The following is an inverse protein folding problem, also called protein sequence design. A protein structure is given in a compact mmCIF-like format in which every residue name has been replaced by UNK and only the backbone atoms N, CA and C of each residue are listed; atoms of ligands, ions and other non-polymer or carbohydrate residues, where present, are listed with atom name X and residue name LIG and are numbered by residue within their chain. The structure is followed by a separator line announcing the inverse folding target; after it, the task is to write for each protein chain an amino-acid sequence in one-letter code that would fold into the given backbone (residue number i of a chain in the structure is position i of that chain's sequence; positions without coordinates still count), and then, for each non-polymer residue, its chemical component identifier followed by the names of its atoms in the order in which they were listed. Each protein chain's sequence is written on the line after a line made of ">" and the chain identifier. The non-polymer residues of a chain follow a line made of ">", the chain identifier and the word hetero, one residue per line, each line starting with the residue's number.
data_IF_632414810793
#
_entry.id   IF_632414810793
#
_cell.length_a   1.000
_cell.length_b   1.000
_cell.length_c   1.000
_cell.angle_alpha   90.00
_cell.angle_beta   90.00
_cell.angle_gamma   90.00
#
_symmetry.space_group_name_H-M   'P 1'
#
loop_
_entity.id
_entity.type
_entity.pdbx_description
1 polymer ?
#
# COMPACT_ATOMS: atom_id res chain seq x y z
N UNK A 1 -1.74 2.54 -18.69
CA UNK A 1 -1.55 0.95 -17.99
C UNK A 1 -1.93 0.65 -16.66
N UNK A 2 -3.01 -0.46 -16.83
CA UNK A 2 -3.33 -1.46 -15.46
C UNK A 2 -2.37 -1.96 -14.83
N UNK A 3 -2.27 -1.20 -13.52
CA UNK A 3 -1.49 -1.70 -11.99
C UNK A 3 -1.22 -3.49 -12.18
N UNK A 4 -0.20 -4.31 -11.99
CA UNK A 4 -0.16 -5.77 -11.98
C UNK A 4 -1.27 -6.30 -10.96
N UNK A 5 -1.54 -7.39 -10.81
CA UNK A 5 -2.33 -7.71 -10.02
C UNK A 5 -1.35 -8.18 -8.61
N UNK A 6 -1.99 -8.10 -7.76
CA UNK A 6 -1.45 -8.80 -6.28
C UNK A 6 -0.54 -9.98 -6.64
N UNK A 7 -1.55 -11.44 -7.19
CA UNK A 7 -0.98 -12.36 -7.32
C UNK A 7 0.37 -12.62 -8.36
N UNK A 8 0.02 -11.69 -9.36
CA UNK A 8 1.03 -11.58 -10.18
C UNK A 8 2.37 -10.81 -9.45
N UNK A 9 2.59 -10.25 -8.91
CA UNK A 9 3.47 -9.26 -7.94
C UNK A 9 3.98 -10.31 -6.81
N UNK A 10 3.36 -10.95 -5.85
CA UNK A 10 3.93 -12.37 -5.25
C UNK A 10 4.34 -13.22 -6.16
N UNK A 11 4.09 -13.45 -7.20
CA UNK A 11 4.77 -14.15 -7.95
C UNK A 11 5.89 -14.08 -8.53
N UNK A 12 6.06 -12.80 -9.20
CA UNK A 12 7.32 -12.26 -9.59
C UNK A 12 8.22 -11.96 -8.53
N UNK A 13 7.68 -11.29 -6.90
CA UNK A 13 8.38 -11.40 -5.63
C UNK A 13 9.15 -13.35 -5.35
N UNK A 14 8.56 -13.95 -5.44
CA UNK A 14 8.96 -15.19 -5.45
C UNK A 14 10.28 -16.00 -5.75
N UNK A 15 9.83 -15.12 -7.46
CA UNK A 15 11.11 -15.40 -8.78
C UNK A 15 12.18 -14.71 -8.38
N UNK A 16 11.83 -13.39 -7.72
CA UNK A 16 13.11 -12.38 -7.46
C UNK A 16 13.91 -12.64 -5.82
N UNK A 17 13.18 -12.95 -5.23
CA UNK A 17 13.85 -13.30 -3.85
C UNK A 17 14.48 -14.79 -4.00
N UNK A 18 14.26 -16.09 -5.18
CA UNK A 18 14.77 -16.97 -5.66
C UNK A 18 16.24 -17.18 -5.95
N UNK A 19 15.96 -16.04 -7.37
CA UNK A 19 17.38 -15.39 -8.14
C UNK A 19 18.50 -14.67 -7.52
N UNK A 20 17.94 -14.27 -6.01
CA UNK A 20 19.21 -13.02 -5.33
C UNK A 20 19.52 -14.01 -4.34
N UNK A 21 18.94 -14.65 -3.79
CA UNK A 21 18.91 -15.66 -2.63
C UNK A 21 20.90 -16.31 -2.33
N UNK A 22 20.81 -15.84 -1.13
CA UNK A 22 22.58 -16.39 -1.14
C UNK A 22 23.66 -15.33 -2.19
N UNK A 23 23.06 -14.34 -2.93
CA UNK A 23 24.08 -13.49 -3.48
C UNK A 23 25.07 -12.83 -2.24
N UNK A 24 26.18 -12.90 -2.69
CA UNK A 24 27.17 -12.41 -2.48
C UNK A 24 28.05 -11.33 -2.79
N UNK A 25 28.03 -10.51 -3.60
CA UNK A 25 28.91 -9.76 -4.70
C UNK A 25 28.77 -8.56 -4.71
N UNK A 26 29.68 -7.84 -4.93
CA UNK A 26 30.06 -6.30 -4.62
C UNK A 26 28.88 -5.18 -5.26
N UNK A 27 29.21 -3.98 -4.52
CA UNK A 27 28.17 -2.74 -5.19
C UNK A 27 27.66 -2.37 -6.27
N UNK A 28 28.81 -3.19 -7.38
CA UNK A 28 28.21 -3.31 -8.68
C UNK A 28 26.89 -3.68 -9.01
N UNK A 29 26.33 -4.54 -8.30
CA UNK A 29 25.16 -5.47 -8.39
C UNK A 29 23.62 -4.62 -7.83
N UNK A 30 23.82 -3.52 -7.00
CA UNK A 30 22.82 -2.59 -6.25
C UNK A 30 21.54 -2.42 -7.29
N UNK A 31 22.42 -1.94 -8.58
CA UNK A 31 21.76 -0.87 -9.98
C UNK A 31 21.39 -2.31 -10.81
N UNK A 32 21.41 -3.43 -11.14
CA UNK A 32 20.91 -4.74 -10.87
C UNK A 32 19.70 -4.68 -10.38
N UNK A 33 20.11 -5.29 -8.87
CA UNK A 33 18.73 -5.87 -7.87
C UNK A 33 18.17 -4.49 -7.73
N UNK A 34 18.08 -3.15 -7.93
CA UNK A 34 16.89 -2.38 -7.59
C UNK A 34 16.09 -2.08 -9.28
N UNK A 35 16.94 -2.07 -10.33
CA UNK A 35 15.93 -2.54 -11.29
C UNK A 35 15.19 -3.69 -11.35
N UNK A 36 15.58 -5.19 -11.27
CA UNK A 36 14.67 -6.23 -11.18
C UNK A 36 13.62 -6.14 -10.15
N UNK A 37 13.93 -5.32 -8.76
CA UNK A 37 13.12 -5.25 -7.81
C UNK A 37 12.09 -4.30 -8.52
N UNK A 38 12.12 -3.21 -8.84
CA UNK A 38 11.28 -2.02 -9.86
C UNK A 38 10.19 -3.22 -10.59
N UNK A 39 10.91 -3.92 -11.29
CA UNK A 39 10.93 -5.27 -12.58
C UNK A 39 9.46 -6.31 -11.67
N UNK A 40 9.85 -6.39 -10.77
CA UNK A 40 8.54 -6.84 -9.38
C UNK A 40 7.25 -6.32 -9.81
N UNK A 41 7.21 -4.61 -9.72
CA UNK A 41 5.99 -3.83 -9.71
C UNK A 41 5.62 -3.65 -11.13
N UNK A 42 6.22 -4.04 -12.18
CA UNK A 42 6.44 -3.46 -13.43
C UNK A 42 6.58 -2.18 -13.63
N UNK A 43 7.48 -1.39 -13.14
CA UNK A 43 8.02 -0.49 -13.33
C UNK A 43 9.65 -0.52 -13.86
N UNK A 44 9.85 -0.07 -14.72
CA UNK A 44 11.02 0.30 -15.26
C UNK A 44 11.34 1.96 -14.48
N UNK A 45 13.03 0.97 -13.68
CA UNK A 45 13.87 2.11 -12.81
C UNK A 45 13.75 3.44 -13.40
N UNK A 46 14.23 3.73 -15.19
CA UNK A 46 14.70 4.89 -15.79
C UNK A 46 13.71 5.65 -15.67
N UNK A 47 12.41 5.60 -15.70
CA UNK A 47 11.66 6.29 -15.64
C UNK A 47 10.75 6.97 -14.01
N UNK A 48 11.57 6.10 -13.14
CA UNK A 48 11.74 6.65 -11.62
C UNK A 48 12.18 7.25 -10.86
N UNK A 49 13.88 7.31 -11.45
CA UNK A 49 14.37 7.67 -10.43
C UNK A 49 15.31 8.41 -11.37
N UNK A 50 16.47 9.16 -10.58
CA UNK A 50 17.90 9.86 -10.70
C UNK A 50 18.80 8.87 -9.92
N UNK A 51 19.53 8.37 -10.28
CA UNK A 51 20.69 7.53 -9.45
C UNK A 51 21.88 8.92 -9.17
N UNK A 52 22.64 8.64 -7.97
CA UNK A 52 23.62 9.82 -8.18
C UNK A 52 23.21 10.87 -8.08
N UNK A 53 22.54 11.31 -6.65
CA UNK A 53 23.01 13.01 -6.07
C UNK A 53 23.83 12.93 -5.09
N UNK A 54 25.16 13.15 -5.92
CA UNK A 54 26.11 13.54 -4.44
C UNK A 54 25.45 15.08 -3.74
N UNK A 55 25.08 14.28 -2.58
CA UNK A 55 24.68 14.91 -1.79
C UNK A 55 26.03 15.54 -0.69
N UNK A 56 25.92 16.88 -0.56
CA UNK A 56 27.65 17.96 -0.20
C UNK A 56 27.12 17.33 1.24
N UNK A 57 28.21 16.77 2.33
CA UNK A 57 28.14 16.62 3.72
C UNK A 57 28.47 17.96 4.01
N UNK A 58 28.17 18.39 5.76
CA UNK A 58 28.87 19.06 6.35
C UNK A 58 30.48 18.86 6.53
N UNK A 59 30.82 17.67 6.79
CA UNK A 59 32.05 17.59 6.78
C UNK A 59 32.96 17.51 5.49
N UNK A 60 33.34 18.67 5.18
CA UNK A 60 34.00 18.99 3.51
C UNK A 60 35.67 17.63 3.19
N UNK A 61 34.90 16.44 3.69
CA UNK A 61 35.47 15.14 3.53
C UNK A 61 35.10 13.95 3.09
N UNK A 62 33.47 14.31 2.82
CA UNK A 62 33.08 13.07 1.91
C UNK A 62 31.45 13.66 1.49
N UNK A 63 31.74 13.10 -0.02
CA UNK A 63 30.52 13.10 -0.53
C UNK A 63 29.16 12.01 -0.09
N UNK A 64 28.19 11.96 0.56
CA UNK A 64 27.40 11.33 0.98
C UNK A 64 26.48 10.32 -0.48
N UNK A 65 26.46 9.75 -1.22
CA UNK A 65 25.90 9.36 -2.23
C UNK A 65 24.18 8.36 -2.18
N UNK A 66 22.96 8.97 -2.26
CA UNK A 66 22.29 8.35 -1.85
C UNK A 66 22.12 7.41 -3.13
N UNK A 67 22.01 6.08 -2.89
CA UNK A 67 21.47 4.99 -4.02
C UNK A 67 20.70 5.26 -4.85
N UNK A 68 19.06 5.52 -4.36
CA UNK A 68 18.42 6.09 -5.09
C UNK A 68 17.49 6.72 -4.55
N UNK A 69 16.41 7.92 -5.13
CA UNK A 69 15.73 8.51 -5.50
C UNK A 69 14.73 8.51 -6.10
N UNK A 70 13.54 8.64 -5.65
CA UNK A 70 12.19 8.78 -5.99
C UNK A 70 11.92 10.29 -5.18
N UNK A 71 12.13 11.75 -6.10
CA UNK A 71 11.66 12.63 -4.97
C UNK A 71 9.88 12.54 -4.28
N UNK A 72 9.75 13.05 -3.35
CA UNK A 72 8.30 13.26 -2.64
C UNK A 72 7.81 11.66 -2.78
N UNK A 73 8.57 10.58 -2.99
CA UNK A 73 8.14 9.15 -2.75
C UNK A 73 8.85 7.99 -2.29
N UNK A 74 10.00 7.83 -2.76
CA UNK A 74 10.80 7.05 -2.20
C UNK A 74 12.32 7.40 -2.03
N UNK A 75 12.87 7.32 -0.85
CA UNK A 75 14.41 7.39 -0.98
C UNK A 75 15.16 5.86 -0.35
N UNK A 76 16.65 5.46 -1.28
CA UNK A 76 16.46 3.99 -0.83
C UNK A 76 18.02 4.31 -0.11
N UNK A 77 18.72 3.88 0.45
CA UNK A 77 20.18 3.35 0.75
C UNK A 77 20.66 1.95 0.60
N UNK A 78 21.60 1.66 -0.23
CA UNK A 78 21.73 0.62 -0.54
C UNK A 78 23.37 -0.04 0.06
N UNK A 79 23.79 -1.13 0.91
CA UNK A 79 25.11 -1.50 1.31
C UNK A 79 25.34 -2.79 1.23
N UNK A 80 26.60 -2.89 1.11
CA UNK A 80 27.38 -4.44 0.73
C UNK A 80 26.29 -5.44 1.53
N UNK A 81 26.32 -6.83 1.04
CA UNK A 81 25.93 -8.02 1.84
C UNK A 81 26.69 -8.38 3.09
N UNK A 82 25.88 -7.99 3.89
CA UNK A 82 26.44 -8.51 5.36
C UNK A 82 26.69 -7.41 6.21
N UNK A 83 26.23 -5.81 5.75
CA UNK A 83 27.19 -5.35 6.15
C UNK A 83 26.05 -4.18 7.55
N UNK A 84 26.58 -3.72 8.31
CA UNK A 84 25.47 -3.22 9.35
C UNK A 84 24.81 -2.10 8.67
N UNK A 85 23.14 -1.98 8.71
CA UNK A 85 22.30 -0.95 8.09
C UNK A 85 22.15 0.19 9.42
N UNK A 86 22.20 0.24 10.33
CA UNK A 86 22.52 1.34 10.97
C UNK A 86 23.29 3.02 10.47
N UNK A 87 23.82 2.56 9.77
CA UNK A 87 25.07 3.79 9.26
C UNK A 87 24.18 4.31 8.01
N UNK A 88 23.45 3.36 7.22
CA UNK A 88 22.69 3.46 6.07
C UNK A 88 21.58 4.17 6.72
N UNK A 89 20.83 4.18 7.80
CA UNK A 89 20.00 4.19 8.63
C UNK A 89 19.95 6.36 8.56
N UNK A 90 21.23 6.02 9.51
CA UNK A 90 21.35 7.61 9.94
C UNK A 90 21.81 8.51 8.67
N UNK A 91 22.44 8.23 7.43
CA UNK A 91 22.64 8.93 6.13
C UNK A 91 21.46 9.14 5.61
N UNK A 92 20.38 8.26 5.31
CA UNK A 92 18.75 8.44 4.84
C UNK A 92 18.06 9.84 5.42
N UNK A 93 18.24 9.40 7.30
CA UNK A 93 17.58 10.33 8.47
C UNK A 93 18.40 11.60 8.23
N UNK A 94 19.38 11.94 7.77
CA UNK A 94 20.12 13.04 7.92
C UNK A 94 20.29 14.00 6.41
N UNK A 95 20.12 13.41 5.61
CA UNK A 95 19.46 13.85 4.12
C UNK A 95 18.38 14.27 4.13
N UNK A 96 17.07 13.63 4.87
CA UNK A 96 15.44 13.90 4.82
C UNK A 96 15.24 15.21 6.05
N UNK A 97 16.67 15.44 6.95
CA UNK A 97 16.41 16.56 7.77
C UNK A 97 17.14 17.64 7.38
N UNK A 98 18.14 17.65 5.89
CA UNK A 98 18.27 18.39 5.30
C UNK A 98 17.67 19.32 4.24
N UNK A 99 16.49 18.16 3.68
CA UNK A 99 15.72 18.93 2.95
C UNK A 99 14.22 19.48 3.52
N UNK A 100 14.16 19.38 4.74
CA UNK A 100 13.51 20.22 5.65
C UNK A 100 13.74 21.52 5.75
N UNK A 101 15.21 21.49 6.23
CA UNK A 101 16.11 22.49 6.73
C UNK A 101 16.24 23.85 5.38
N UNK A 102 16.36 22.88 4.30
CA UNK A 102 16.45 23.46 3.03
C UNK A 102 15.17 24.51 2.66
N UNK A 103 13.88 23.67 3.36
CA UNK A 103 12.39 24.39 3.00
C UNK A 103 11.88 23.46 1.71
N UNK A 104 12.68 22.41 1.29
CA UNK A 104 11.82 21.43 0.26
C UNK A 104 11.11 20.09 0.74
N UNK A 105 10.40 20.55 1.41
CA UNK A 105 9.43 19.42 2.25
C UNK A 105 8.60 18.69 1.28
N UNK A 106 8.33 19.39 -0.45
CA UNK A 106 7.84 18.69 -1.01
C UNK A 106 8.95 17.53 -1.93
N UNK A 107 9.97 17.59 -1.55
CA UNK A 107 11.21 16.74 -2.09
C UNK A 107 11.40 15.66 -1.00
N UNK A 108 10.69 15.40 0.40
CA UNK A 108 10.74 14.71 1.29
C UNK A 108 9.96 13.30 0.81
N UNK A 109 10.75 12.32 0.53
CA UNK A 109 10.32 11.02 0.39
C UNK A 109 9.11 10.28 1.36
N UNK A 110 7.80 9.85 1.16
CA UNK A 110 7.38 9.14 2.37
C UNK A 110 8.18 8.15 2.39
N UNK A 111 8.42 7.55 1.45
CA UNK A 111 8.80 5.82 2.34
C UNK A 111 10.38 5.90 1.87
N UNK A 112 11.43 5.40 3.24
CA UNK A 112 12.35 5.07 3.35
C UNK A 112 12.90 3.35 2.97
N UNK A 113 13.45 3.19 2.32
CA UNK A 113 14.40 1.88 2.39
C UNK A 113 15.36 1.33 2.64
N UNK A 114 15.95 0.43 3.14
CA UNK A 114 17.46 0.01 3.40
C UNK A 114 17.29 -1.25 3.58
N UNK A 115 18.61 -1.69 2.58
CA UNK A 115 18.78 -3.13 2.35
C UNK A 115 20.48 -2.92 2.16
N UNK A 116 20.49 -4.37 2.19
CA UNK A 116 22.28 -5.29 2.14
C UNK A 116 22.08 -6.19 1.07
N UNK A 117 20.85 -5.96 -0.07
CA UNK A 117 20.39 -7.53 -0.32
C UNK A 117 19.54 -8.49 0.41
N UNK A 118 19.75 -8.78 1.65
CA UNK A 118 19.27 -10.07 2.08
C UNK A 118 18.18 -8.87 3.07
N UNK A 119 18.46 -8.13 3.74
CA UNK A 119 17.68 -7.66 4.83
C UNK A 119 17.22 -6.20 4.28
N UNK A 120 15.62 -6.48 4.69
CA UNK A 120 15.06 -4.79 3.98
C UNK A 120 14.67 -4.17 5.32
N UNK A 121 14.98 -3.04 5.84
CA UNK A 121 14.15 -2.19 6.47
C UNK A 121 13.36 -0.84 5.63
N UNK A 122 11.93 -1.19 5.99
CA UNK A 122 11.07 -0.26 5.27
C UNK A 122 10.90 0.73 6.15
N UNK A 123 10.32 2.27 5.85
CA UNK A 123 9.70 3.24 6.52
C UNK A 123 9.16 3.52 5.68
N UNK A 124 7.98 3.85 6.16
CA UNK A 124 6.25 4.68 5.64
C UNK A 124 6.65 6.22 6.98
N UNK A 125 7.13 7.69 6.58
CA UNK A 125 7.24 8.41 7.40
C UNK A 125 5.65 9.32 7.33
N UNK A 126 4.71 8.96 6.59
CA UNK A 126 3.35 9.74 6.70
C UNK A 126 2.51 8.64 7.83
N UNK A 127 2.88 7.45 8.08
CA UNK A 127 2.31 6.41 8.70
C UNK A 127 3.38 6.05 9.95
N UNK A 128 4.58 6.42 10.43
CA UNK A 128 5.41 6.43 11.10
C UNK A 128 5.41 5.06 11.47
N UNK A 129 5.94 4.17 10.60
CA UNK A 129 5.52 2.87 10.63
C UNK A 129 6.86 2.53 10.31
N UNK A 130 7.68 1.50 10.65
CA UNK A 130 9.05 0.64 10.81
C UNK A 130 8.60 -0.87 10.33
N UNK A 131 8.89 -1.31 9.13
CA UNK A 131 8.93 -3.13 8.65
C UNK A 131 10.52 -3.74 8.70
N UNK A 132 10.63 -4.46 9.23
CA UNK A 132 11.96 -5.44 8.90
C UNK A 132 11.56 -6.46 8.30
N UNK A 133 12.56 -7.13 7.52
CA UNK A 133 12.04 -8.71 6.72
C UNK A 133 13.23 -8.94 6.04
N UNK A 134 13.61 -10.21 5.99
CA UNK A 134 14.67 -11.30 5.03
C UNK A 134 13.73 -11.12 3.32
N UNK A 135 14.80 -11.41 2.19
CA UNK A 135 14.42 -11.29 0.97
C UNK A 135 13.79 -12.64 0.82
N UNK A 136 13.73 -13.61 1.29
CA UNK A 136 13.06 -14.68 1.24
C UNK A 136 11.06 -14.81 1.68
N UNK A 137 11.25 -13.42 2.63
CA UNK A 137 9.76 -13.11 2.98
C UNK A 137 9.00 -11.92 1.88
N UNK A 138 9.48 -11.46 1.14
CA UNK A 138 9.17 -10.46 0.10
C UNK A 138 8.25 -10.64 -0.12
N UNK A 139 7.74 -11.78 -0.89
CA UNK A 139 6.35 -12.57 -1.28
C UNK A 139 5.40 -11.99 -0.45
N UNK A 140 5.27 -11.88 1.05
CA UNK A 140 4.40 -11.91 2.05
C UNK A 140 4.31 -10.64 2.80
N UNK A 141 5.17 -9.37 1.93
CA UNK A 141 5.65 -8.21 2.57
C UNK A 141 5.62 -7.44 1.41
N UNK A 142 5.38 -7.76 0.04
CA UNK A 142 5.07 -7.23 -1.14
C UNK A 142 4.00 -5.98 -1.21
N UNK A 143 2.70 -5.88 -0.15
CA UNK A 143 1.82 -4.76 -0.30
C UNK A 143 2.55 -3.13 0.72
N UNK A 144 3.55 -3.59 1.15
CA UNK A 144 4.78 -2.61 1.70
C UNK A 144 5.29 -1.36 0.32
N UNK A 145 5.25 -2.42 -0.99
CA UNK A 145 5.81 -1.43 -1.86
C UNK A 145 4.70 -1.09 -3.18
N UNK A 146 3.20 -1.63 -2.47
CA UNK A 146 2.66 -0.99 -3.40
C UNK A 146 2.51 0.46 -4.18
N UNK A 147 2.83 1.06 -3.64
CA UNK A 147 3.12 2.57 -4.17
C UNK A 147 3.84 2.33 -5.37
N UNK A 148 4.63 1.35 -5.54
CA UNK A 148 5.93 1.40 -6.72
C UNK A 148 4.78 1.05 -8.23
N UNK A 149 4.06 -0.14 -7.69
CA UNK A 149 3.24 -0.47 -9.27
C UNK A 149 2.48 0.60 -9.06
N UNK A 150 2.05 1.78 -8.71
CA UNK A 150 1.19 2.87 -9.01
C UNK A 150 -0.49 2.24 -8.18
N UNK A 151 -0.37 1.20 -7.62
CA UNK A 151 -1.54 0.83 -6.35
C UNK A 151 -1.09 2.57 -5.42
N UNK A 152 -1.21 3.47 -5.56
CA UNK A 152 -1.82 4.28 -4.68
C UNK A 152 -2.40 3.71 -3.78
N UNK A 153 -1.50 3.92 -2.32
CA UNK A 153 -2.52 4.23 -1.42
C UNK A 153 -3.02 4.95 -1.73
N UNK A 154 -4.61 4.85 -2.21
CA UNK A 154 -5.86 5.03 -1.30
C UNK A 154 -5.16 4.79 0.10
N UNK A 155 -4.20 6.10 0.90
CA UNK A 155 -4.54 6.28 2.57
C UNK A 155 -6.14 6.13 2.53
N UNK A 156 -6.88 4.80 2.46
CA UNK A 156 -7.76 4.44 3.27
C UNK A 156 -7.35 4.88 5.04
N UNK A 157 -7.13 6.15 5.32
CA UNK A 157 -6.52 6.91 6.17
C UNK A 157 -7.94 6.53 7.20
N UNK A 158 -8.42 5.20 6.80
CA UNK A 158 -9.94 5.01 6.28
C UNK A 158 -10.04 3.69 6.91
N UNK A 159 -9.35 2.79 6.38
CA UNK A 159 -9.44 1.54 7.03
C UNK A 159 -9.12 1.04 8.26
N UNK A 160 -8.35 1.66 8.91
CA UNK A 160 -8.52 2.02 10.46
C UNK A 160 -9.08 3.09 11.23
N UNK A 161 -9.76 4.40 10.29
CA UNK A 161 -10.34 5.25 10.64
C UNK A 161 -11.56 4.73 11.67
N UNK A 162 -11.74 5.14 12.61
CA UNK A 162 -12.96 4.75 13.92
C UNK A 162 -14.24 4.60 12.81
N UNK A 163 -14.41 5.75 11.66
CA UNK A 163 -16.07 5.40 11.06
C UNK A 163 -16.15 4.18 10.28
N UNK A 164 -14.68 3.15 9.83
CA UNK A 164 -14.66 2.18 8.87
C UNK A 164 -14.78 0.84 10.00
N UNK A 165 -13.88 0.85 11.02
CA UNK A 165 -13.75 0.39 12.29
C UNK A 165 -15.77 -0.15 12.28
N UNK A 166 -15.96 1.10 12.70
CA UNK A 166 -17.68 1.29 13.11
C UNK A 166 -18.71 0.54 11.88
N UNK A 167 -18.18 0.85 10.68
CA UNK A 167 -19.03 0.58 9.86
C UNK A 167 -18.89 -0.81 9.38
N UNK A 168 -17.94 -1.70 10.04
CA UNK A 168 -17.56 -3.08 9.63
C UNK A 168 -18.16 -3.80 10.85
N UNK A 169 -18.23 -3.22 12.10
CA UNK A 169 -19.15 -3.54 13.05
C UNK A 169 -20.54 -3.57 13.00
N UNK A 170 -21.19 -2.42 12.40
CA UNK A 170 -22.65 -2.19 12.15
C UNK A 170 -22.82 -3.26 11.39
N UNK A 171 -21.87 -3.64 10.19
CA UNK A 171 -22.26 -4.82 9.03
C UNK A 171 -21.88 -6.40 9.72
N UNK A 172 -21.34 -6.63 10.49
CA UNK A 172 -21.30 -7.68 11.71
C UNK A 172 -22.47 -7.75 12.82
N UNK A 173 -22.98 -6.57 12.81
CA UNK A 173 -24.20 -6.46 14.06
C UNK A 173 -25.11 -7.07 13.27
N UNK A 174 -25.40 -6.43 12.00
CA UNK A 174 -26.51 -6.36 10.76
C UNK A 174 -26.60 -7.99 10.55
N UNK A 175 -25.15 -8.49 10.27
CA UNK A 175 -25.39 -9.94 9.95
C UNK A 175 -25.41 -10.91 11.02
N UNK A 176 -25.06 -10.70 12.13
CA UNK A 176 -25.96 -11.17 13.50
C UNK A 176 -27.42 -11.37 14.10
N UNK A 177 -27.73 -9.98 13.18
CA UNK A 177 -29.18 -9.54 13.58
C UNK A 177 -30.20 -10.62 12.73
N UNK A 178 -29.88 -10.45 11.33
CA UNK A 178 -30.35 -11.31 10.55
C UNK A 178 -30.17 -13.02 10.48
N UNK A 179 -29.33 -13.81 11.03
CA UNK A 179 -29.22 -14.56 11.51
C UNK A 179 -29.85 -14.78 12.70
N UNK A 180 -30.21 -14.45 13.58
CA UNK A 180 -30.92 -15.02 14.78
C UNK A 180 -32.32 -14.50 14.30
N UNK A 181 -32.64 -13.48 13.65
CA UNK A 181 -34.07 -13.43 12.41
C UNK A 181 -34.45 -14.51 11.55
N UNK A 182 -33.24 -15.61 11.46
CA UNK A 182 -33.93 -16.86 10.66
C UNK A 182 -33.23 -16.91 9.09
N UNK A 183 -32.72 -16.03 9.23
CA UNK A 183 -31.82 -15.99 7.82
C UNK A 183 -30.85 -16.98 7.47
N UNK A 184 -30.85 -17.80 6.32
CA UNK A 184 -29.31 -18.69 6.41
C UNK A 184 -28.01 -18.42 5.82
N UNK A 185 -26.94 -18.87 6.41
CA UNK A 185 -25.86 -17.97 6.50
C UNK A 185 -25.42 -18.02 4.73
N UNK A 186 -25.67 -18.74 3.79
CA UNK A 186 -25.51 -18.99 2.18
C UNK A 186 -26.22 -18.11 1.47
N UNK A 187 -27.26 -17.65 1.79
CA UNK A 187 -28.11 -16.50 1.48
C UNK A 187 -27.88 -15.01 2.09
N UNK A 188 -27.47 -15.21 3.20
CA UNK A 188 -27.41 -13.55 4.62
C UNK A 188 -25.48 -13.23 3.49
N UNK A 189 -24.89 -13.72 3.12
CA UNK A 189 -23.64 -13.85 3.05
C UNK A 189 -24.08 -13.13 1.61
N UNK A 190 -24.75 -13.60 0.85
CA UNK A 190 -25.15 -12.72 -0.70
C UNK A 190 -25.72 -11.67 -0.56
N UNK A 191 -26.83 -11.60 0.45
CA UNK A 191 -27.52 -10.49 0.67
C UNK A 191 -26.85 -9.16 1.04
N UNK A 192 -25.55 -9.81 2.09
CA UNK A 192 -24.91 -8.47 2.41
C UNK A 192 -24.01 -8.29 1.61
N UNK A 193 -23.32 -9.01 0.92
CA UNK A 193 -22.51 -8.73 -0.27
C UNK A 193 -23.05 -7.86 -1.45
N UNK A 194 -24.13 -7.61 -1.70
CA UNK A 194 -25.06 -7.11 -2.58
C UNK A 194 -25.61 -5.56 -1.81
N UNK A 195 -26.14 -5.64 -0.61
CA UNK A 195 -25.97 -4.32 -0.05
C UNK A 195 -24.87 -3.91 -0.06
N UNK A 196 -23.73 -4.19 0.59
CA UNK A 196 -22.34 -3.39 0.50
C UNK A 196 -21.88 -3.23 -0.91
N UNK A 197 -22.34 -3.72 -1.83
CA UNK A 197 -21.69 -3.72 -3.48
C UNK A 197 -22.99 -2.00 -3.39
N UNK A 198 -24.10 -1.81 -3.15
CA UNK A 198 -25.14 -1.10 -3.36
C UNK A 198 -24.57 0.55 -2.80
N UNK A 199 -24.28 0.21 -1.29
CA UNK A 199 -23.80 1.57 -0.49
C UNK A 199 -22.16 1.91 -1.36
N UNK A 200 -21.85 1.34 -1.55
CA UNK A 200 -20.61 1.41 -2.56
C UNK A 200 -20.83 2.25 -3.54
N UNK A 201 -21.78 1.44 -4.76
CA UNK A 201 -22.19 2.00 -6.08
C UNK A 201 -22.50 3.64 -5.74
N UNK A 202 -23.22 3.76 -5.16
CA UNK A 202 -23.74 5.47 -5.03
C UNK A 202 -22.77 6.32 -4.75
N UNK A 203 -21.56 5.77 -3.68
CA UNK A 203 -20.45 6.93 -3.28
C UNK A 203 -19.46 6.87 -4.47
N UNK A 204 -19.02 5.73 -4.97
CA UNK A 204 -18.00 5.76 -6.24
C UNK A 204 -18.52 5.94 -7.37
N UNK A 205 -19.88 6.56 -7.41
CA UNK A 205 -20.25 6.95 -8.94
C UNK A 205 -20.49 5.77 -10.20
N UNK A 206 -21.32 4.69 -9.45
CA UNK A 206 -21.54 3.40 -10.51
C UNK A 206 -23.07 3.93 -10.27
N UNK A 207 -24.01 4.33 -9.49
CA UNK A 207 -25.20 4.59 -9.17
C UNK A 207 -24.99 6.33 -9.45
N UNK A 208 -25.98 6.48 -9.44
CA UNK A 208 -26.86 8.51 -9.11
C UNK A 208 -26.37 8.09 -7.82
N UNK A 209 -25.95 9.34 -7.24
CA UNK A 209 -25.83 9.73 -5.89
C UNK A 209 -27.26 9.63 -5.12
N UNK A 210 -27.09 8.56 -4.04
CA UNK A 210 -28.71 8.28 -3.41
C UNK A 210 -29.37 7.68 -3.52
N UNK A 211 -29.12 6.66 -5.19
CA UNK A 211 -29.52 5.91 -5.78
C UNK A 211 -30.62 5.04 -4.79
N UNK A 212 -29.77 4.35 -4.09
CA UNK A 212 -29.65 3.01 -2.79
C UNK A 212 -30.34 3.59 -1.59
N UNK A 213 -29.96 4.52 -0.90
CA UNK A 213 -30.22 5.20 0.28
C UNK A 213 -31.82 5.87 0.08
N UNK A 214 -31.41 6.61 -0.83
CA UNK A 214 -33.03 7.56 -1.23
C UNK A 214 -34.05 6.26 -1.58
N UNK A 215 -33.72 5.48 -2.29
CA UNK A 215 -34.82 4.24 -2.76
C UNK A 215 -35.13 3.76 -1.33
N UNK A 216 -34.50 3.18 -0.26
CA UNK A 216 -34.87 3.00 0.99
C UNK A 216 -35.70 4.02 1.48
N UNK A 217 -35.40 5.02 1.85
CA UNK A 217 -36.02 6.25 2.59
C UNK A 217 -37.02 6.45 2.35
N UNK A 218 -37.07 6.30 0.38
CA UNK A 218 -38.29 7.16 0.13
C UNK A 218 -39.86 6.06 -0.36
N UNK A 219 -39.35 4.63 -0.61
CA UNK A 219 -40.00 4.09 -1.11
C UNK A 219 -40.36 2.67 -0.02
N UNK A 220 -39.80 2.72 1.14
CA UNK A 220 -40.52 1.86 2.31
C UNK A 220 -40.75 2.09 3.43
N UNK A 221 -41.47 1.91 4.49
CA UNK A 221 -41.86 2.35 6.02
C UNK A 221 -40.86 2.09 6.76
N UNK A 222 -41.02 3.25 7.68
CA UNK A 222 -40.21 3.52 8.54
C UNK A 222 -40.20 2.22 9.87
N UNK A 223 -41.07 1.49 9.91
CA UNK A 223 -41.51 0.13 10.69
C UNK A 223 -40.44 -1.10 9.88
N UNK A 224 -39.97 -0.69 8.77
CA UNK A 224 -38.73 -2.13 7.96
C UNK A 224 -39.90 -2.50 7.56
N UNK A 225 -41.32 -3.18 7.73
CA UNK A 225 -42.15 -4.13 7.42
C UNK A 225 -42.23 -4.64 5.91
N UNK A 226 -42.15 -3.64 4.91
CA UNK A 226 -41.66 -3.74 3.54
C UNK A 226 -40.23 -3.86 2.67
N UNK A 227 -39.33 -3.34 4.15
CA UNK A 227 -38.03 -3.23 2.69
C UNK A 227 -37.56 -4.70 2.87
N UNK A 228 -37.82 -5.60 3.00
CA UNK A 228 -37.27 -7.03 1.97
C UNK A 228 -37.76 -6.96 1.09
N UNK A 229 -39.33 -7.05 0.80
CA UNK A 229 -39.88 -7.15 -1.14
C UNK A 229 -39.13 -5.73 -1.56
N UNK A 230 -39.14 -4.80 -1.15
CA UNK A 230 -38.20 -3.26 -2.26
C UNK A 230 -36.78 -3.57 -1.99
N UNK A 231 -36.20 -4.63 -1.64
CA UNK A 231 -34.40 -4.85 -1.84
C UNK A 231 -34.87 -5.85 -2.77
N UNK A 232 -35.57 -6.48 -3.07
CA UNK A 232 -36.03 -8.15 -3.95
C UNK A 232 -36.33 -7.11 -5.09
N UNK A 233 -37.07 -6.36 -5.53
CA UNK A 233 -37.09 -5.56 -6.19
C UNK A 233 -36.03 -4.85 -6.81
N UNK A 234 -35.40 -4.15 -6.22
CA UNK A 234 -34.42 -2.92 -6.37
C UNK A 234 -33.43 -3.95 -6.60
N UNK A 235 -32.82 -5.18 -6.36
CA UNK A 235 -31.83 -5.95 -7.46
C UNK A 235 -32.09 -7.18 -8.31
N UNK A 236 -33.47 -6.75 -8.57
CA UNK A 236 -33.45 -7.62 -10.29
C UNK A 236 -33.56 -6.16 -11.13
N UNK A 237 -32.86 -5.04 -10.74
CA UNK A 237 -33.10 -3.80 -11.83
C UNK A 237 -31.51 -3.97 -12.22
#
# INVERSE_FOLDING_TARGET
>A
MTPLSWNEIRSRATSFASRWAGETRERAESQTFWNEFFGVFGRERRVIASFEHAVKSLDKSSYGFIDLLWKGKLLVEHKSAGARLDKAESQAFDYIQRLSADGRDREIPRHVIISDFENFIVYDLDEDRESRFVLRELRDHVQLFGFIAGYETLTISGALNPANIHAAEIMASLHDALEEGGYKTGDLDRFLTRVLFCLFAEHSGIFEPNAFSGYIDSRTHEDGSDLGPKLVEFFQT
#
